data_IF_263324053885
#
_entry.id   IF_263324053885
#
_cell.length_a   1.000
_cell.length_b   1.000
_cell.length_c   1.000
_cell.angle_alpha   90.00
_cell.angle_beta   90.00
_cell.angle_gamma   90.00
#
_symmetry.space_group_name_H-M   'P 1'
#
loop_
_entity.id
_entity.type
_entity.pdbx_description
1 polymer ?
#
# COMPACT_ATOMS: atom_id res chain seq x y z
N UNK A 1 -3.95 -14.37 -2.30
CA UNK A 1 -3.56 -14.33 -1.20
C UNK A 1 -3.65 -15.04 0.31
N UNK A 2 -2.51 -16.12 0.25
CA UNK A 2 -2.43 -17.24 1.44
C UNK A 2 -1.80 -16.23 2.77
N UNK A 3 -2.28 -17.14 3.63
CA UNK A 3 -2.03 -16.29 5.05
C UNK A 3 -0.98 -15.77 5.13
N UNK A 4 0.65 -16.74 4.22
CA UNK A 4 1.80 -15.85 4.65
C UNK A 4 1.72 -14.27 4.22
N UNK A 5 1.51 -14.29 2.83
CA UNK A 5 1.43 -13.06 1.90
C UNK A 5 0.58 -11.73 3.12
N UNK A 6 -0.48 -11.94 4.00
CA UNK A 6 -1.30 -11.48 5.00
C UNK A 6 -0.48 -11.76 5.65
N UNK A 7 0.45 -11.86 6.70
CA UNK A 7 0.96 -12.14 7.33
C UNK A 7 2.15 -11.30 7.08
N UNK A 8 3.37 -11.18 5.56
CA UNK A 8 4.07 -10.30 5.27
C UNK A 8 3.49 -8.87 5.34
N UNK A 9 2.41 -8.81 5.04
CA UNK A 9 2.03 -7.18 4.49
C UNK A 9 1.50 -6.64 5.98
N UNK A 10 1.02 -7.42 6.75
CA UNK A 10 0.99 -6.92 8.18
C UNK A 10 2.02 -6.43 8.91
N UNK A 11 3.16 -7.30 8.82
CA UNK A 11 4.78 -6.97 9.22
C UNK A 11 5.30 -5.59 8.32
N UNK A 12 5.29 -5.16 6.97
CA UNK A 12 5.80 -4.24 6.83
C UNK A 12 4.52 -2.81 7.12
N UNK A 13 3.69 -2.88 7.20
CA UNK A 13 2.54 -1.96 7.81
C UNK A 13 3.17 -1.46 9.60
N UNK A 14 3.00 -2.44 10.15
CA UNK A 14 4.04 -2.22 11.70
C UNK A 14 4.96 -1.94 11.54
N UNK A 15 6.07 -2.10 10.86
CA UNK A 15 7.49 -1.20 10.80
C UNK A 15 7.61 0.27 10.39
N UNK A 16 6.60 0.18 9.72
CA UNK A 16 6.49 1.64 8.86
C UNK A 16 5.33 2.38 9.56
N UNK A 17 4.49 1.94 9.93
CA UNK A 17 3.34 2.63 10.55
C UNK A 17 2.42 2.08 11.90
N UNK A 18 3.35 1.77 12.92
CA UNK A 18 2.72 0.93 14.06
C UNK A 18 1.55 1.39 14.13
N UNK A 19 1.30 2.95 14.31
CA UNK A 19 0.36 3.42 14.78
C UNK A 19 -1.00 2.93 14.00
N UNK A 20 -1.23 2.82 12.90
CA UNK A 20 -1.94 2.33 11.68
C UNK A 20 -2.18 0.58 11.82
N UNK A 21 -1.14 -0.27 11.90
CA UNK A 21 -0.94 -1.28 11.52
C UNK A 21 -2.37 -2.45 11.54
N UNK A 22 -3.00 -1.79 13.05
CA UNK A 22 -4.39 -2.39 13.60
C UNK A 22 -5.64 -2.66 12.27
N UNK A 23 -5.56 -1.19 11.59
CA UNK A 23 -6.46 -0.91 10.25
C UNK A 23 -6.01 -1.69 9.11
N UNK A 24 -4.87 -1.74 9.09
CA UNK A 24 -4.15 -2.45 7.50
C UNK A 24 -4.53 -3.95 7.98
N UNK A 25 -4.50 -4.48 9.33
CA UNK A 25 -4.53 -5.97 9.23
C UNK A 25 -6.49 -6.09 9.18
N UNK A 26 -7.44 -5.17 9.44
CA UNK A 26 -8.17 -5.41 9.73
C UNK A 26 -8.81 -5.18 7.68
N UNK A 27 -7.97 -4.71 7.25
CA UNK A 27 -7.98 -4.44 5.17
C UNK A 27 -7.41 -5.22 5.07
N UNK A 28 -6.56 -6.25 5.81
CA UNK A 28 -5.95 -7.49 5.29
C UNK A 28 -6.99 -8.57 5.51
N UNK A 29 -7.32 -8.47 6.46
CA UNK A 29 -9.03 -9.40 6.93
C UNK A 29 -9.81 -9.31 5.86
N UNK A 30 -10.34 -8.82 5.09
CA UNK A 30 -11.41 -8.54 3.99
C UNK A 30 -12.84 -7.78 4.62
N UNK A 31 -12.41 -7.90 5.34
CA UNK A 31 -13.83 -7.47 6.59
C UNK A 31 -13.97 -5.76 6.00
N UNK A 32 -14.89 -5.96 5.23
CA UNK A 32 -15.51 -4.77 4.72
C UNK A 32 -16.75 -3.83 5.69
N UNK A 33 -17.38 -4.64 7.09
CA UNK A 33 -17.88 -3.61 7.60
C UNK A 33 -16.84 -3.50 9.07
N UNK A 34 -15.93 -3.56 8.85
CA UNK A 34 -14.67 -2.89 9.95
C UNK A 34 -13.98 -1.68 9.13
N UNK A 35 -14.36 -1.50 7.59
CA UNK A 35 -13.94 -0.86 6.95
C UNK A 35 -15.14 0.81 6.98
N UNK A 36 -15.73 0.33 6.99
CA UNK A 36 -17.19 1.51 6.80
C UNK A 36 -17.23 2.46 8.46
N UNK A 37 -16.82 1.80 9.40
CA UNK A 37 -16.32 2.54 10.60
C UNK A 37 -15.00 3.14 10.75
N UNK A 38 -13.90 2.87 9.64
CA UNK A 38 -12.66 3.62 9.91
C UNK A 38 -13.10 4.67 8.88
N UNK A 39 -13.00 5.53 9.76
CA UNK A 39 -12.29 7.28 9.68
C UNK A 39 -11.62 7.24 8.40
N UNK A 40 -11.78 8.09 7.57
CA UNK A 40 -10.73 8.34 6.03
C UNK A 40 -9.54 8.43 6.63
N UNK A 41 -8.55 8.09 5.92
CA UNK A 41 -7.30 8.44 6.49
C UNK A 41 -7.08 10.00 6.57
N UNK A 42 -7.03 10.51 7.82
CA UNK A 42 -6.45 11.89 7.95
C UNK A 42 -5.55 12.32 7.91
N UNK A 43 -4.77 12.16 6.39
CA UNK A 43 -3.62 12.65 6.41
C UNK A 43 -2.35 11.78 7.13
N UNK A 44 -1.36 10.95 5.96
CA UNK A 44 -0.18 10.98 5.60
C UNK A 44 0.87 11.52 6.58
N UNK A 45 0.92 12.03 7.57
CA UNK A 45 1.81 12.59 8.46
C UNK A 45 3.13 12.02 8.56
N UNK A 46 3.89 12.60 7.62
CA UNK A 46 5.22 12.13 7.66
C UNK A 46 6.02 12.92 9.26
N UNK A 47 6.82 11.67 9.78
CA UNK A 47 7.86 11.94 10.80
C UNK A 47 9.14 12.13 10.55
N UNK A 48 9.64 11.35 9.24
CA UNK A 48 10.62 11.49 8.92
C UNK A 48 10.40 11.24 7.13
N UNK A 49 10.44 11.98 6.62
CA UNK A 49 10.68 12.25 4.71
C UNK A 49 12.14 12.46 4.43
N UNK A 50 12.49 10.78 4.28
CA UNK A 50 13.99 11.30 3.19
C UNK A 50 12.60 11.09 1.90
N UNK A 51 12.49 12.27 1.78
CA UNK A 51 11.42 13.02 0.36
C UNK A 51 10.79 12.16 -0.57
N UNK A 52 9.48 11.68 -0.06
CA UNK A 52 8.47 11.41 -0.44
C UNK A 52 7.89 12.60 -1.26
N UNK A 53 7.96 13.50 -2.68
CA UNK A 53 7.21 14.41 -2.79
C UNK A 53 5.78 13.78 -3.00
N UNK A 54 4.91 14.26 -2.84
CA UNK A 54 3.38 13.81 -3.07
C UNK A 54 3.04 14.39 -4.71
N UNK A 55 3.87 14.18 -6.03
CA UNK A 55 3.88 14.57 -7.06
C UNK A 55 4.65 14.29 -7.49
N UNK A 56 5.24 12.94 -7.37
CA UNK A 56 5.89 12.10 -8.32
C UNK A 56 6.43 10.56 -8.04
N UNK A 57 5.34 9.87 -8.03
CA UNK A 57 6.11 8.61 -7.77
C UNK A 57 6.12 8.39 -9.77
N UNK A 58 7.57 8.25 -9.81
CA UNK A 58 8.23 7.65 -11.15
C UNK A 58 8.16 6.23 -10.98
N UNK A 59 7.32 5.51 -12.13
CA UNK A 59 7.63 4.22 -12.05
C UNK A 59 9.38 4.11 -12.87
N UNK A 60 9.94 4.60 -13.82
CA UNK A 60 11.11 5.15 -13.90
C UNK A 60 12.51 4.41 -12.63
N UNK A 61 11.74 4.40 -11.31
CA UNK A 61 12.21 4.62 -9.91
C UNK A 61 13.64 3.47 -9.78
N UNK A 62 14.50 3.49 -9.55
CA UNK A 62 15.29 2.48 -9.79
C UNK A 62 15.46 1.23 -9.30
N UNK A 63 14.49 1.16 -7.91
CA UNK A 63 13.91 0.01 -7.15
C UNK A 63 13.07 -0.15 -7.84
N UNK A 64 12.47 -0.21 -9.00
CA UNK A 64 11.16 -0.97 -9.96
C UNK A 64 11.85 -1.03 -11.24
N UNK A 65 13.02 -0.55 -11.68
CA UNK A 65 13.81 -1.60 -12.93
C UNK A 65 13.78 -2.52 -12.90
N UNK A 66 12.78 -3.50 -14.06
CA UNK A 66 12.85 -4.34 -14.72
C UNK A 66 11.36 -4.82 -13.54
N UNK A 67 10.82 -4.49 -13.43
CA UNK A 67 9.47 -4.54 -12.17
C UNK A 67 7.85 -4.50 -12.69
N UNK A 68 7.74 -3.75 -13.85
CA UNK A 68 6.74 -3.21 -14.09
C UNK A 68 6.06 -4.54 -14.61
N UNK A 69 6.58 -5.70 -15.01
CA UNK A 69 5.34 -6.91 -15.38
C UNK A 69 5.34 -7.79 -13.78
N UNK A 70 5.94 -7.26 -12.60
CA UNK A 70 5.72 -8.17 -11.68
C UNK A 70 4.74 -8.51 -11.25
N UNK A 71 4.29 -9.67 -10.66
CA UNK A 71 2.80 -9.88 -10.36
C UNK A 71 2.88 -9.22 -8.90
N UNK A 72 1.93 -8.34 -8.52
CA UNK A 72 2.28 -7.51 -7.30
C UNK A 72 0.50 -7.72 -6.37
N UNK A 73 0.38 -7.29 -5.06
CA UNK A 73 -0.30 -7.30 -4.49
C UNK A 73 -0.77 -5.84 -3.94
N UNK A 74 -2.48 -5.71 -4.75
CA UNK A 74 -3.06 -4.29 -4.49
C UNK A 74 -4.05 -3.72 -3.87
N UNK A 75 -3.99 -3.06 -2.99
CA UNK A 75 -4.88 -2.77 -1.70
C UNK A 75 -5.79 -1.50 -2.10
N UNK A 76 -6.87 -1.50 -2.73
CA UNK A 76 -7.36 -0.23 -2.71
C UNK A 76 -8.20 0.31 -1.75
N UNK A 77 -8.41 1.30 -0.77
CA UNK A 77 -9.32 1.86 0.14
C UNK A 77 -9.92 2.87 -0.28
N UNK A 78 -10.41 2.90 -1.47
CA UNK A 78 -11.60 3.61 -1.78
C UNK A 78 -13.28 3.42 -1.44
N UNK A 79 -13.99 4.58 -0.96
CA UNK A 79 -14.99 4.92 -0.25
C UNK A 79 -15.70 4.05 -0.87
N UNK A 80 -15.80 3.99 -2.33
CA UNK A 80 -16.79 3.16 -2.95
C UNK A 80 -16.56 1.80 -3.83
N UNK A 81 -15.33 1.55 -3.13
CA UNK A 81 -14.98 -0.21 -4.13
C UNK A 81 -13.47 -0.15 -3.33
N UNK A 82 -13.49 -1.06 -2.23
CA UNK A 82 -12.62 -1.35 -1.70
C UNK A 82 -12.12 -3.10 -1.77
N UNK A 83 -10.82 -3.31 -2.26
CA UNK A 83 -10.52 -4.32 -2.76
C UNK A 83 -9.12 -4.67 -2.76
N UNK A 84 -8.97 -6.22 -2.48
CA UNK A 84 -7.43 -6.65 -2.50
C UNK A 84 -7.23 -7.79 -3.63
N UNK A 85 -6.27 -7.44 -4.45
CA UNK A 85 -6.46 -8.31 -5.49
C UNK A 85 -4.98 -8.51 -5.98
N UNK A 86 -4.42 -9.63 -6.72
CA UNK A 86 -3.36 -9.74 -7.10
C UNK A 86 -3.14 -9.08 -8.63
N UNK A 87 -2.16 -8.60 -9.10
CA UNK A 87 -2.25 -7.81 -10.49
C UNK A 87 -0.70 -7.50 -11.31
N UNK A 88 -0.87 -6.92 -12.50
CA UNK A 88 0.79 -6.62 -12.52
C UNK A 88 0.92 -5.22 -11.64
N UNK A 89 2.16 -5.00 -11.81
CA UNK A 89 2.40 -3.27 -10.93
C UNK A 89 2.05 -2.30 -11.85
N UNK A 90 2.23 -2.25 -13.40
CA UNK A 90 1.32 -1.18 -14.17
C UNK A 90 -0.36 -1.29 -14.37
N UNK A 91 -0.89 -2.64 -13.84
CA UNK A 91 -2.42 -2.03 -13.87
C UNK A 91 -2.60 -2.07 -11.90
N UNK A 92 -1.63 -1.87 -11.14
CA UNK A 92 -2.20 -1.47 -9.57
C UNK A 92 -1.93 -0.14 -9.95
N UNK A 93 -0.72 0.34 -10.39
CA UNK A 93 -0.87 1.60 -10.80
C UNK A 93 -1.17 2.75 -10.90
N UNK A 94 -2.00 2.46 -12.00
CA UNK A 94 -2.83 3.11 -12.41
C UNK A 94 -4.58 2.93 -12.42
N UNK A 95 -4.66 1.68 -11.60
CA UNK A 95 -6.40 1.44 -10.75
C UNK A 95 -6.10 1.76 -9.23
N UNK A 96 -5.25 2.08 -8.76
CA UNK A 96 -5.29 2.03 -7.15
C UNK A 96 -4.97 4.07 -6.81
N UNK A 97 -6.04 4.56 -6.61
CA UNK A 97 -5.76 5.49 -6.17
C UNK A 97 -5.83 6.21 -4.81
N UNK A 98 -6.15 5.58 -4.16
CA UNK A 98 -6.03 5.79 -2.21
C UNK A 98 -5.57 3.98 -1.68
N UNK A 99 -4.58 3.66 -1.55
CA UNK A 99 -4.27 1.83 -1.32
C UNK A 99 -2.63 1.79 -0.84
N UNK A 100 -2.53 0.46 -1.48
CA UNK A 100 -0.95 -0.16 -1.36
C UNK A 100 -0.93 -1.19 -2.33
N UNK A 101 0.19 -1.29 -2.85
CA UNK A 101 0.84 -1.90 -3.37
C UNK A 101 2.01 -2.49 -3.45
N UNK A 102 1.62 -3.83 -2.50
CA UNK A 102 2.96 -4.85 -2.04
C UNK A 102 3.90 -5.51 -3.73
N UNK A 103 4.75 -4.87 -4.04
CA UNK A 103 5.93 -4.99 -5.25
C UNK A 103 6.53 -6.71 -4.82
N UNK A 104 7.46 -6.28 -3.50
CA UNK A 104 8.51 -7.15 -3.16
C UNK A 104 7.81 -7.37 -1.53
N UNK A 105 6.92 -8.54 -1.60
CA UNK A 105 6.37 -8.78 -0.35
C UNK A 105 7.44 -8.67 1.18
N UNK A 106 6.36 -7.90 1.87
CA UNK A 106 7.78 -7.51 3.44
C UNK A 106 9.19 -6.92 2.64
N UNK A 107 8.94 -6.62 1.50
CA UNK A 107 10.92 -5.69 1.36
C UNK A 107 10.63 -4.53 0.71
N UNK A 108 9.42 -4.60 -0.06
CA UNK A 108 8.99 -3.49 -0.73
C UNK A 108 7.66 -2.98 -1.29
N UNK A 109 6.82 -1.73 -0.59
CA UNK A 109 5.91 -1.10 -0.74
C UNK A 109 5.22 0.04 -1.12
N UNK A 110 4.47 0.34 -2.21
CA UNK A 110 4.21 1.66 -2.83
C UNK A 110 2.49 1.94 -1.74
N UNK A 111 2.57 3.28 -0.86
CA UNK A 111 1.80 3.64 -0.12
C UNK A 111 1.42 4.82 -1.13
N UNK A 112 0.07 5.20 -0.81
CA UNK A 112 -0.46 6.11 -1.72
C UNK A 112 -1.94 6.82 -1.22
N UNK A 113 -2.58 8.05 -1.53
CA UNK A 113 -3.99 7.78 -1.00
C UNK A 113 -3.73 9.60 -2.86
N UNK A 114 -5.20 10.39 -2.34
CA UNK A 114 -5.31 11.27 -3.50
C UNK A 114 -4.40 12.40 -3.17
N UNK A 115 -3.90 12.61 -2.09
CA UNK A 115 -2.42 13.93 -1.69
C UNK A 115 -1.10 13.24 -1.86
N UNK A 116 -0.93 12.20 -2.29
CA UNK A 116 0.53 12.06 -3.18
C UNK A 116 0.93 10.30 -2.60
N UNK A 117 1.63 10.17 -2.30
CA UNK A 117 2.30 9.13 -1.36
C UNK A 117 3.74 8.76 -1.15
N UNK A 118 4.11 7.75 -0.75
CA UNK A 118 5.50 6.82 -0.02
C UNK A 118 6.04 5.69 -0.41
N UNK A 119 7.01 5.83 -1.02
CA UNK A 119 7.48 4.05 -1.07
C UNK A 119 8.04 3.53 0.43
N UNK A 120 7.49 2.38 1.01
CA UNK A 120 7.85 1.32 2.01
C UNK A 120 8.85 0.47 1.82
N UNK A 121 10.32 0.68 2.66
CA UNK A 121 11.12 -0.09 2.47
C UNK A 121 11.49 -1.06 3.48
N UNK A 122 11.08 -2.05 4.04
CA UNK A 122 11.69 -2.81 5.01
C UNK A 122 12.93 -3.28 4.98
N UNK A 123 14.24 -2.89 5.64
CA UNK A 123 15.04 -3.33 5.94
C UNK A 123 15.11 -4.92 6.50
#
# INVERSE_FOLDING_TARGET
MSDHMRHEMAQLFKSFFPEHAERWEYLLQRDQRKWQKMAPFKYWFSRDQTACSPKSFDLAHPLLAGKLEASVVALSCMWTDCWLKEMSLDEAYHSVHEGYISITPGQLGMAFNHEGGCWLLHK
#
